data_IF_081975419112
#
_entry.id   IF_081975419112
#
_cell.length_a   1.000
_cell.length_b   1.000
_cell.length_c   1.000
_cell.angle_alpha   90.00
_cell.angle_beta   90.00
_cell.angle_gamma   90.00
#
_symmetry.space_group_name_H-M   'P 1'
#
loop_
_entity.id
_entity.type
_entity.pdbx_description
1 polymer ?
#
# COMPACT_ATOMS: atom_id res chain seq x y z
N UNK A 1 42.41 0.33 -30.07
CA UNK A 1 41.42 -1.40 -30.40
C UNK A 1 41.53 -2.34 -29.19
N UNK A 2 40.00 -2.52 -29.22
CA UNK A 2 39.83 -3.61 -27.94
C UNK A 2 39.81 -3.32 -26.21
N UNK A 3 39.76 -2.77 -25.63
CA UNK A 3 38.62 -3.44 -25.23
C UNK A 3 38.85 -5.07 -23.84
N UNK A 4 39.06 -4.84 -22.35
CA UNK A 4 38.25 -5.65 -21.54
C UNK A 4 38.36 -5.52 -20.20
N UNK A 5 37.16 -5.21 -20.00
CA UNK A 5 37.20 -5.15 -18.03
C UNK A 5 37.20 -6.31 -17.97
N UNK A 6 37.49 -6.13 -16.49
CA UNK A 6 36.78 -6.96 -15.27
C UNK A 6 36.93 -6.20 -14.03
N UNK A 7 36.09 -5.63 -13.63
CA UNK A 7 35.70 -5.01 -12.31
C UNK A 7 35.18 -5.53 -11.57
N UNK A 8 34.96 -6.61 -10.46
CA UNK A 8 33.83 -7.30 -9.76
C UNK A 8 33.54 -5.95 -8.47
N UNK A 9 32.67 -5.49 -9.00
CA UNK A 9 32.13 -4.64 -7.61
C UNK A 9 30.56 -5.18 -7.52
N UNK A 10 30.39 -5.84 -6.17
CA UNK A 10 29.55 -6.11 -5.56
C UNK A 10 29.13 -4.89 -5.25
N UNK A 11 28.07 -3.98 -5.91
CA UNK A 11 26.97 -3.09 -5.66
C UNK A 11 25.88 -3.84 -4.75
N UNK A 12 25.96 -3.71 -3.61
CA UNK A 12 25.09 -3.54 -2.52
C UNK A 12 24.70 -1.98 -2.62
N UNK A 13 23.46 -1.93 -2.78
CA UNK A 13 22.43 -0.83 -2.56
C UNK A 13 21.05 -1.09 -1.71
N UNK A 14 21.37 -1.06 -0.24
CA UNK A 14 21.48 -0.03 0.61
C UNK A 14 20.01 0.09 1.20
N UNK A 15 18.79 -0.27 1.81
CA UNK A 15 17.63 0.24 2.02
C UNK A 15 17.45 1.16 2.91
N UNK A 16 17.09 2.12 2.70
CA UNK A 16 16.33 3.23 2.97
C UNK A 16 14.98 3.26 2.32
N UNK A 17 13.48 4.00 2.91
CA UNK A 17 13.40 5.00 3.96
C UNK A 17 13.65 4.71 5.05
N UNK A 18 14.28 5.80 6.22
CA UNK A 18 13.38 5.48 7.42
C UNK A 18 12.21 6.14 8.13
N UNK A 19 11.16 4.98 7.57
CA UNK A 19 10.23 5.33 8.11
C UNK A 19 9.79 4.92 9.90
N UNK A 20 9.01 5.93 10.67
CA UNK A 20 9.15 5.06 12.03
C UNK A 20 8.36 4.01 12.33
N UNK A 21 9.14 3.33 12.73
CA UNK A 21 8.68 1.88 12.73
C UNK A 21 7.31 1.70 13.56
N UNK A 22 6.51 1.45 12.35
CA UNK A 22 5.31 1.47 11.84
C UNK A 22 5.16 0.31 13.33
N UNK A 23 4.26 0.27 14.28
CA UNK A 23 3.62 -0.23 15.61
C UNK A 23 2.95 -1.84 15.04
N UNK A 24 2.47 -1.32 13.61
CA UNK A 24 1.41 -2.12 13.32
C UNK A 24 2.45 -2.92 12.21
N UNK A 25 1.76 -4.29 11.76
CA UNK A 25 2.27 -5.12 11.46
C UNK A 25 1.73 -5.12 9.56
N UNK A 26 3.22 -5.41 8.63
CA UNK A 26 3.38 -5.36 7.56
C UNK A 26 2.32 -6.32 6.73
N UNK A 27 1.16 -5.99 6.02
CA UNK A 27 0.47 -7.43 5.52
C UNK A 27 0.73 -7.27 4.33
N UNK A 28 0.51 -8.99 3.41
CA UNK A 28 0.60 -9.22 2.41
C UNK A 28 -0.50 -10.02 1.86
N UNK A 29 -0.60 -9.64 0.95
CA UNK A 29 -2.24 -10.67 0.12
C UNK A 29 -1.69 -10.62 -1.52
N UNK A 30 -1.45 -12.30 -1.96
CA UNK A 30 -1.69 -12.36 -3.43
C UNK A 30 -2.81 -13.08 -3.80
N UNK A 31 -3.50 -12.53 -4.58
CA UNK A 31 -4.71 -12.76 -5.37
C UNK A 31 -4.91 -12.66 -6.71
N UNK A 32 -5.49 -13.13 -7.64
CA UNK A 32 -5.50 -13.09 -9.48
C UNK A 32 -4.68 -12.31 -10.08
N UNK A 33 -3.33 -12.75 -10.42
CA UNK A 33 -2.08 -12.53 -10.62
C UNK A 33 -1.42 -11.03 -10.01
N UNK A 34 -1.95 -10.45 -8.90
CA UNK A 34 -1.18 -9.24 -8.19
C UNK A 34 -1.13 -9.76 -6.75
N UNK A 35 0.09 -9.39 -6.41
CA UNK A 35 0.48 -9.22 -4.86
C UNK A 35 0.52 -7.64 -4.39
N UNK A 36 -0.41 -7.91 -3.33
CA UNK A 36 -0.45 -6.48 -2.88
C UNK A 36 0.42 -6.45 -1.48
N UNK A 37 0.97 -5.57 -1.04
CA UNK A 37 1.49 -5.24 0.37
C UNK A 37 1.11 -3.94 0.74
N UNK A 38 0.81 -3.95 2.05
CA UNK A 38 0.74 -2.67 2.82
C UNK A 38 1.19 -2.40 3.91
N UNK A 39 2.03 -1.66 3.69
CA UNK A 39 2.20 -1.16 5.60
C UNK A 39 1.87 -0.22 5.82
N UNK A 40 1.23 -0.20 7.27
CA UNK A 40 0.71 1.30 8.18
C UNK A 40 1.82 1.82 8.35
N UNK A 41 0.89 3.20 8.29
CA UNK A 41 2.40 4.57 8.33
C UNK A 41 2.13 5.03 10.01
N UNK A 42 0.72 5.62 9.93
CA UNK A 42 0.23 6.02 11.00
C UNK A 42 -1.01 6.04 10.97
N UNK A 43 -1.80 5.02 12.21
CA UNK A 43 -2.88 4.62 12.35
C UNK A 43 -3.51 5.18 13.93
N UNK A 44 -2.80 6.55 14.53
CA UNK A 44 -3.34 7.02 15.93
C UNK A 44 -4.62 7.59 15.19
N UNK A 45 -5.79 7.60 16.53
CA UNK A 45 -6.67 8.00 16.74
C UNK A 45 -6.47 9.49 16.68
N UNK A 46 -7.21 10.33 16.12
CA UNK A 46 -7.41 11.78 15.91
C UNK A 46 -6.40 12.53 14.47
N UNK A 47 -5.68 11.72 13.70
CA UNK A 47 -4.52 11.66 13.42
C UNK A 47 -4.94 11.27 11.28
N UNK A 48 -4.63 11.75 10.56
CA UNK A 48 -4.89 10.98 9.11
C UNK A 48 -3.85 9.72 8.87
N UNK A 49 -4.92 8.96 8.71
CA UNK A 49 -4.24 7.29 8.62
C UNK A 49 -3.80 6.90 7.13
N UNK A 50 -1.94 6.81 7.00
CA UNK A 50 -1.49 6.80 6.38
C UNK A 50 -1.53 4.91 6.10
N UNK A 51 -0.74 5.03 5.04
CA UNK A 51 -0.62 3.25 4.55
C UNK A 51 0.70 3.47 2.96
N UNK A 52 1.67 2.77 3.54
CA UNK A 52 2.60 2.60 2.26
C UNK A 52 1.85 1.38 1.57
N UNK A 53 1.30 1.31 -0.01
CA UNK A 53 1.13 0.40 -0.42
C UNK A 53 2.09 0.09 -1.89
N UNK A 54 2.44 -1.57 -2.31
CA UNK A 54 2.99 -1.72 -3.29
C UNK A 54 2.12 -2.69 -3.81
N UNK A 55 1.74 -2.53 -5.42
CA UNK A 55 0.89 -3.53 -5.91
C UNK A 55 2.09 -3.97 -7.00
N UNK A 56 2.37 -5.11 -7.07
CA UNK A 56 3.06 -6.03 -7.90
C UNK A 56 2.70 -7.85 -9.13
N UNK A 57 2.31 -7.14 -9.99
CA UNK A 57 2.46 -8.38 -10.92
C UNK A 57 3.41 -8.35 -12.01
N UNK A 58 3.05 -9.29 -12.83
CA UNK A 58 3.85 -9.82 -14.37
C UNK A 58 3.24 -9.85 -14.64
N UNK A 59 1.68 -9.84 -15.22
CA UNK A 59 0.63 -10.53 -16.13
C UNK A 59 -0.60 -9.67 -16.45
N UNK A 60 -0.77 -8.83 -15.65
CA UNK A 60 -1.82 -7.11 -15.48
C UNK A 60 -1.50 -6.03 -15.84
N UNK A 61 -2.03 -5.21 -16.07
CA UNK A 61 -1.73 -4.11 -16.60
C UNK A 61 -2.28 -3.19 -15.00
N UNK A 62 -2.25 -2.10 -14.26
CA UNK A 62 -2.57 -1.47 -13.15
C UNK A 62 -2.76 -0.40 -13.59
N UNK A 63 -4.20 -0.19 -14.42
CA UNK A 63 -4.39 1.03 -15.14
C UNK A 63 -5.83 1.62 -14.03
N UNK A 64 -5.77 1.23 -13.00
CA UNK A 64 -6.83 1.27 -12.04
C UNK A 64 -6.67 2.72 -10.88
N UNK A 65 -7.66 3.42 -10.54
CA UNK A 65 -7.58 4.88 -9.68
C UNK A 65 -7.66 3.69 -8.78
N UNK A 66 -6.60 4.02 -7.25
CA UNK A 66 -6.61 3.88 -6.11
C UNK A 66 -7.10 4.26 -5.05
N UNK A 67 -7.84 5.55 -5.55
CA UNK A 67 -8.30 6.48 -4.48
C UNK A 67 -9.87 5.75 -4.73
N UNK A 68 -10.29 5.19 -5.87
CA UNK A 68 -11.88 4.87 -6.31
C UNK A 68 -11.43 3.30 -5.44
N UNK A 69 -10.95 2.33 -5.42
CA UNK A 69 -10.32 1.31 -5.16
C UNK A 69 -10.34 0.75 -3.75
N UNK A 70 -9.93 2.28 -3.25
CA UNK A 70 -10.20 1.95 -2.04
C UNK A 70 -10.69 2.81 -0.77
N UNK A 71 -11.12 2.29 0.15
CA UNK A 71 -12.22 2.33 1.39
C UNK A 71 -11.48 1.88 2.91
N UNK A 72 -11.70 2.82 3.56
CA UNK A 72 -11.32 2.82 5.17
C UNK A 72 -12.70 2.62 6.09
N UNK A 73 -12.47 1.49 7.11
CA UNK A 73 -14.06 1.21 7.90
C UNK A 73 -12.96 0.65 9.34
N UNK A 74 -13.81 1.38 10.16
CA UNK A 74 -13.85 0.72 11.73
C UNK A 74 -14.54 -0.41 12.08
N UNK A 75 -14.31 -0.99 13.12
CA UNK A 75 -15.31 -2.45 14.00
C UNK A 75 -16.54 -2.06 13.59
N UNK A 76 -17.08 -0.42 13.86
CA UNK A 76 -18.63 0.22 13.64
C UNK A 76 -19.25 -0.01 12.22
N UNK A 77 -18.29 -0.16 11.44
CA UNK A 77 -18.89 -0.01 9.72
C UNK A 77 -18.48 1.62 9.61
N UNK A 78 -18.38 2.76 10.11
CA UNK A 78 -18.35 3.98 9.55
C UNK A 78 -17.03 3.92 8.64
N UNK A 79 -17.44 4.43 7.51
CA UNK A 79 -16.19 4.64 6.44
C UNK A 79 -15.60 6.40 6.61
N UNK A 80 -14.47 5.68 6.16
CA UNK A 80 -13.95 7.57 6.06
C UNK A 80 -13.43 8.14 4.83
N UNK A 81 -14.49 8.89 4.57
CA UNK A 81 -14.11 9.87 3.62
C UNK A 81 -13.45 8.97 1.97
N UNK A 82 -13.00 9.86 1.09
CA UNK A 82 -12.07 9.90 0.08
C UNK A 82 -10.54 9.57 0.31
N UNK A 83 -9.62 8.91 0.04
CA UNK A 83 -8.20 8.89 0.73
C UNK A 83 -7.25 9.91 -0.82
N UNK A 84 -6.46 10.54 -0.57
CA UNK A 84 -5.44 10.89 -1.43
C UNK A 84 -4.54 9.92 -1.78
N UNK A 85 -3.58 9.93 -3.12
CA UNK A 85 -2.82 8.51 -3.57
C UNK A 85 -1.52 9.03 -3.90
N UNK A 86 -0.73 9.13 -3.30
CA UNK A 86 0.57 10.20 -3.95
C UNK A 86 1.83 8.94 -3.97
N UNK A 87 1.77 8.51 -5.06
CA UNK A 87 2.64 7.72 -5.69
C UNK A 87 2.41 7.41 -7.36
N UNK A 88 2.78 6.16 -7.62
CA UNK A 88 2.99 5.66 -8.73
C UNK A 88 1.70 5.98 -10.06
N UNK A 89 1.61 6.58 -11.05
CA UNK A 89 0.30 6.74 -12.02
C UNK A 89 -0.01 5.53 -12.46
N UNK A 90 -1.53 5.76 -12.65
CA UNK A 90 -2.54 4.48 -13.54
C UNK A 90 -1.37 4.35 -14.47
N UNK A 91 -0.86 2.38 -14.78
CA UNK A 91 -0.52 1.47 -15.84
C UNK A 91 0.91 1.01 -15.07
N UNK A 92 1.51 0.14 -16.30
CA UNK A 92 2.51 -0.41 -15.90
C UNK A 92 2.04 -2.22 -14.87
N UNK A 93 3.01 -2.85 -14.22
CA UNK A 93 3.15 -3.79 -13.62
C UNK A 93 3.62 -3.82 -12.59
N UNK A 94 4.36 -2.48 -11.99
CA UNK A 94 4.62 -2.40 -10.66
C UNK A 94 4.26 -0.80 -10.48
N UNK A 95 3.67 -0.93 -9.48
CA UNK A 95 3.26 0.62 -8.62
C UNK A 95 3.48 0.29 -6.69
N UNK A 96 3.89 1.78 -6.73
CA UNK A 96 4.08 1.87 -5.04
C UNK A 96 3.52 3.41 -5.22
N UNK A 97 3.00 3.59 -3.75
CA UNK A 97 2.41 5.16 -3.39
C UNK A 97 2.03 5.03 -1.79
N UNK A 98 1.97 5.86 -1.14
CA UNK A 98 1.38 6.49 0.41
C UNK A 98 -0.20 6.72 0.00
N UNK A 99 -1.17 6.14 0.36
CA UNK A 99 -2.67 6.23 0.64
C UNK A 99 -3.00 6.80 1.98
N UNK A 100 -3.69 7.64 1.68
CA UNK A 100 -3.87 8.91 3.16
C UNK A 100 -5.40 8.82 3.20
N UNK A 101 -5.68 8.80 3.86
CA UNK A 101 -7.15 8.73 4.34
C UNK A 101 -7.63 10.11 5.64
N UNK A 102 -8.74 10.92 5.81
CA UNK A 102 -8.61 11.62 6.89
C UNK A 102 -9.04 10.71 7.69
N UNK A 103 -8.91 11.89 9.25
CA UNK A 103 -8.40 11.47 10.31
C UNK A 103 -10.44 10.92 10.62
N UNK A 104 -9.95 9.50 11.00
CA UNK A 104 -10.91 8.95 11.48
C UNK A 104 -11.53 9.49 13.01
N UNK A 105 -12.46 8.85 13.45
CA UNK A 105 -13.24 9.01 14.79
C UNK A 105 -12.13 8.43 15.97
N UNK A 106 -11.88 9.46 16.93
CA UNK A 106 -11.32 9.03 17.83
C UNK A 106 -11.26 7.61 18.81
N UNK A 107 -12.30 7.24 18.84
CA UNK A 107 -13.00 5.96 19.52
C UNK A 107 -12.69 4.53 18.47
N UNK A 108 -12.39 4.43 17.26
CA UNK A 108 -12.14 2.92 16.72
C UNK A 108 -10.81 2.39 17.52
N UNK A 109 -11.10 1.18 17.55
CA UNK A 109 -10.65 0.18 18.16
C UNK A 109 -9.67 -0.92 17.04
N UNK A 110 -10.23 -0.94 15.59
CA UNK A 110 -9.58 -1.64 14.81
C UNK A 110 -10.15 -0.69 13.46
N UNK A 111 -9.17 -0.84 12.31
CA UNK A 111 -9.26 -0.19 10.79
C UNK A 111 -9.18 -1.39 10.52
N UNK A 112 -9.75 -1.31 8.97
CA UNK A 112 -9.98 -2.21 8.06
C UNK A 112 -9.37 -1.70 6.59
N UNK A 113 -8.83 -1.74 6.14
CA UNK A 113 -8.47 -1.19 4.28
C UNK A 113 -8.84 -2.41 3.61
N UNK A 114 -10.00 -1.98 2.68
CA UNK A 114 -10.78 -2.90 1.69
C UNK A 114 -9.86 -1.85 0.18
N UNK A 115 -9.54 -3.15 -0.40
CA UNK A 115 -9.21 -2.53 -2.33
C UNK A 115 -10.14 -3.73 -3.07
N UNK A 116 -10.98 -2.78 -3.41
CA UNK A 116 -12.11 -3.50 -4.40
C UNK A 116 -12.00 -3.55 -6.50
N UNK A 117 -12.13 -4.51 -6.68
CA UNK A 117 -12.04 -4.74 -8.12
C UNK A 117 -11.17 -4.65 -9.01
N UNK A 118 -9.94 -4.87 -7.88
CA UNK A 118 -8.57 -4.58 -8.44
C UNK A 118 -8.21 -6.17 -9.09
N UNK A 119 -7.69 -6.12 -10.10
CA UNK A 119 -7.25 -7.43 -11.28
C UNK A 119 -7.90 -9.00 -10.86
N UNK A 120 -9.46 -8.52 -11.01
CA UNK A 120 -10.95 -9.81 -11.06
C UNK A 120 -10.84 -9.93 -9.81
N UNK A 121 -9.86 -9.18 -8.64
CA UNK A 121 -10.85 -9.82 -7.01
C UNK A 121 -11.50 -8.98 -6.55
N UNK A 122 -12.96 -9.03 -6.23
CA UNK A 122 -14.35 -8.51 -5.81
C UNK A 122 -13.33 -7.39 -4.62
N UNK A 123 -13.11 -8.31 -3.40
CA UNK A 123 -12.05 -7.23 -2.48
C UNK A 123 -10.99 -8.06 -1.73
N UNK A 124 -9.84 -7.61 -1.85
CA UNK A 124 -8.33 -7.92 -0.73
C UNK A 124 -8.72 -6.86 0.71
N UNK A 125 -8.87 -7.41 1.60
CA UNK A 125 -9.36 -6.87 3.02
C UNK A 125 -8.11 -6.98 4.38
N UNK A 126 -7.88 -5.94 5.13
CA UNK A 126 -6.51 -5.78 5.32
C UNK A 126 -7.05 -5.01 6.63
N UNK A 127 -6.53 -5.91 8.15
CA UNK A 127 -7.18 -5.52 9.01
C UNK A 127 -6.33 -5.27 10.22
N UNK A 128 -5.84 -4.36 11.24
CA UNK A 128 -5.78 -3.57 12.30
C UNK A 128 -5.85 -3.34 13.42
N UNK A 129 -5.68 -4.06 14.42
CA UNK A 129 -6.09 -3.60 15.83
C UNK A 129 -5.18 -2.12 16.41
N UNK A 130 -5.67 -1.50 16.47
CA UNK A 130 -5.42 0.10 17.03
C UNK A 130 -4.83 0.11 18.50
#
# INVERSE_FOLDING_TARGET
LAVSVIATGNKTVEPAPTSASSRFETKEQASGNLTVIVTPQELAAGKPVTFEIVFDTHSVNLDFDVTKAAELRDEQGNTYGTPAWDGDPPGGHHRKGTLTFPIPTEKATTITLSLKNISGVNERTFLWKL
#
